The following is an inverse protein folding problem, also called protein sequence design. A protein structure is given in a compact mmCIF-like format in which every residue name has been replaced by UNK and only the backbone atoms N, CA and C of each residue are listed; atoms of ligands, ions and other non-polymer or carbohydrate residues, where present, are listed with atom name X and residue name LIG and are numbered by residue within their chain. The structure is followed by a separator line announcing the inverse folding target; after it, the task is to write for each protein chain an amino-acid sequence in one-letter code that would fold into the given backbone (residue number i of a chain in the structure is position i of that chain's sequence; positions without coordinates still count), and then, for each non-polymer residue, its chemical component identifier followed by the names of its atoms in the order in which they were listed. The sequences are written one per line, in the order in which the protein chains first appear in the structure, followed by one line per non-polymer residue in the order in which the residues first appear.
data_IF_912586311040
#
_entry.id   IF_912586311040
#
_cell.length_a   1.000
_cell.length_b   1.000
_cell.length_c   1.000
_cell.angle_alpha   90.00
_cell.angle_beta   90.00
_cell.angle_gamma   90.00
#
_symmetry.space_group_name_H-M   'P 1'
#
loop_
_entity.id
_entity.type
_entity.pdbx_description
1 polymer ?
#
# COMPACT_ATOMS: atom_id res chain seq x y z
N UNK A 1 58.11 -17.79 -35.34
CA UNK A 1 57.85 -16.29 -35.51
C UNK A 1 56.05 -16.40 -36.37
N UNK A 2 55.86 -15.16 -36.01
CA UNK A 2 54.07 -15.30 -37.02
C UNK A 2 52.41 -15.47 -36.23
N UNK A 3 52.53 -14.37 -35.68
CA UNK A 3 51.55 -13.53 -34.88
C UNK A 3 49.99 -14.14 -34.55
N UNK A 4 49.77 -13.69 -33.30
CA UNK A 4 48.98 -12.98 -32.17
C UNK A 4 47.76 -12.53 -33.43
N UNK A 5 46.87 -13.20 -33.44
CA UNK A 5 45.57 -12.44 -34.28
C UNK A 5 44.73 -12.05 -32.49
N UNK A 6 44.67 -10.85 -32.58
CA UNK A 6 43.16 -10.31 -31.65
C UNK A 6 42.31 -10.46 -32.16
N UNK A 7 41.64 -10.81 -31.78
CA UNK A 7 39.75 -11.49 -32.12
C UNK A 7 39.56 -10.13 -30.83
N UNK A 8 38.69 -8.98 -31.09
CA UNK A 8 38.03 -7.63 -30.29
C UNK A 8 36.56 -8.09 -30.12
N UNK A 9 36.67 -8.90 -29.36
CA UNK A 9 35.12 -8.96 -28.10
C UNK A 9 34.75 -7.65 -28.07
N UNK A 10 33.89 -7.38 -28.78
CA UNK A 10 32.91 -6.27 -28.67
C UNK A 10 32.17 -6.36 -27.82
N UNK A 11 31.98 -6.42 -26.23
CA UNK A 11 31.04 -6.48 -24.84
C UNK A 11 30.04 -5.27 -25.12
N UNK A 12 29.52 -5.34 -26.07
CA UNK A 12 27.71 -4.78 -26.34
C UNK A 12 27.24 -4.52 -24.59
N UNK A 13 27.43 -3.35 -23.78
CA UNK A 13 26.93 -2.86 -22.90
C UNK A 13 25.58 -2.27 -22.71
N UNK A 14 24.79 -3.82 -22.72
CA UNK A 14 22.95 -3.49 -22.54
C UNK A 14 22.69 -2.77 -21.02
N UNK A 15 22.35 -2.02 -21.48
CA UNK A 15 22.13 -0.33 -20.05
C UNK A 15 20.32 -1.42 -19.64
N UNK A 16 20.67 -2.08 -19.02
CA UNK A 16 19.31 -2.33 -17.75
C UNK A 16 18.76 -0.59 -17.54
N UNK A 17 18.01 -0.81 -18.72
CA UNK A 17 16.48 0.46 -18.36
C UNK A 17 15.97 -0.13 -16.86
N UNK A 18 16.47 0.18 -15.50
CA UNK A 18 15.74 -0.21 -14.50
C UNK A 18 14.35 0.43 -14.46
N UNK A 19 12.94 -0.25 -14.74
CA UNK A 19 11.53 0.01 -14.59
C UNK A 19 11.82 0.92 -13.51
N UNK A 20 11.81 2.52 -13.09
CA UNK A 20 11.44 2.72 -12.20
C UNK A 20 10.01 2.73 -11.39
N UNK A 21 9.73 1.21 -10.98
CA UNK A 21 8.90 0.61 -10.25
C UNK A 21 8.70 1.69 -8.98
N UNK A 22 7.68 2.30 -8.68
CA UNK A 22 7.57 3.63 -7.54
C UNK A 22 7.72 2.76 -6.38
N UNK A 23 8.59 3.42 -5.62
CA UNK A 23 9.05 2.62 -4.34
C UNK A 23 8.24 2.63 -2.98
N UNK A 24 6.90 1.48 -3.74
CA UNK A 24 6.03 1.07 -2.41
C UNK A 24 6.76 0.35 -1.26
N UNK A 25 7.22 1.04 -0.30
CA UNK A 25 7.81 0.03 0.79
C UNK A 25 7.45 -1.53 0.45
N UNK A 26 8.04 -2.09 0.91
CA UNK A 26 7.15 -3.44 0.54
C UNK A 26 6.65 -3.64 2.11
N UNK A 27 5.58 -3.61 1.77
CA UNK A 27 4.37 -3.99 2.58
C UNK A 27 4.94 -5.65 3.24
N UNK A 28 4.88 -5.52 4.37
CA UNK A 28 5.04 -6.97 5.17
C UNK A 28 3.38 -7.35 5.75
N UNK A 29 3.16 -7.43 4.75
CA UNK A 29 1.77 -8.49 4.70
C UNK A 29 1.73 -9.85 5.71
N UNK A 30 2.87 -10.42 5.50
CA UNK A 30 3.14 -11.88 6.61
C UNK A 30 2.59 -11.17 8.05
N UNK A 31 3.45 -10.30 8.58
CA UNK A 31 3.91 -10.12 9.49
C UNK A 31 2.29 -9.68 10.24
N UNK A 32 1.44 -8.48 9.71
CA UNK A 32 0.14 -7.44 10.08
C UNK A 32 -0.80 -8.45 9.33
N UNK A 33 -1.14 -9.85 8.44
CA UNK A 33 -1.91 -10.45 8.25
C UNK A 33 -3.27 -10.65 9.54
N UNK A 34 -2.34 -10.52 10.56
CA UNK A 34 -3.15 -11.28 11.70
C UNK A 34 -3.75 -10.32 12.55
N UNK A 35 -3.08 -8.94 12.57
CA UNK A 35 -4.06 -7.67 12.75
C UNK A 35 -5.52 -8.01 12.94
N UNK A 36 -6.15 -6.99 14.03
CA UNK A 36 -7.68 -7.22 13.71
C UNK A 36 -8.20 -6.92 12.58
N UNK A 37 -7.44 -5.44 12.39
CA UNK A 37 -7.85 -4.76 10.87
C UNK A 37 -8.21 -5.70 9.46
N UNK A 38 -7.01 -6.03 9.60
CA UNK A 38 -6.65 -6.69 8.32
C UNK A 38 -7.19 -8.07 8.31
N UNK A 39 -7.20 -8.84 9.13
CA UNK A 39 -7.70 -10.20 9.22
C UNK A 39 -9.11 -9.98 9.81
N UNK A 40 -10.06 -8.85 10.09
CA UNK A 40 -11.67 -9.16 10.40
C UNK A 40 -12.35 -7.85 9.52
N UNK A 41 -11.76 -6.63 8.98
CA UNK A 41 -12.74 -5.94 8.50
C UNK A 41 -12.75 -6.48 7.16
N UNK A 42 -13.73 -6.39 6.45
CA UNK A 42 -14.34 -6.81 4.92
C UNK A 42 -14.96 -5.58 4.42
N UNK A 43 -14.42 -5.47 2.88
CA UNK A 43 -15.77 -5.00 2.29
C UNK A 43 -17.62 -4.92 2.45
N UNK A 44 -18.11 -3.90 2.79
CA UNK A 44 -19.85 -3.64 3.03
C UNK A 44 -19.80 -3.70 4.54
N UNK A 45 -18.74 -3.94 5.45
CA UNK A 45 -19.11 -3.62 7.06
C UNK A 45 -19.53 -2.21 6.98
N UNK A 46 -20.19 -2.41 7.84
CA UNK A 46 -20.27 -0.88 8.30
C UNK A 46 -19.06 0.21 9.16
N UNK A 47 -18.94 1.32 9.16
CA UNK A 47 -18.17 2.27 10.15
C UNK A 47 -18.16 2.00 11.74
N UNK A 48 -19.35 1.31 12.30
CA UNK A 48 -19.26 1.63 13.15
C UNK A 48 -18.50 -0.54 14.18
N UNK A 49 -18.85 -1.11 13.06
CA UNK A 49 -17.81 -2.84 12.97
C UNK A 49 -17.13 -2.48 13.04
N UNK A 50 -16.09 -1.87 12.09
CA UNK A 50 -14.45 -1.29 11.84
C UNK A 50 -14.31 -0.72 13.17
N UNK A 51 -14.82 0.15 13.59
CA UNK A 51 -14.64 0.92 14.88
C UNK A 51 -14.32 -0.01 16.16
N UNK A 52 -15.56 -1.14 16.64
CA UNK A 52 -15.22 -2.39 16.73
C UNK A 52 -13.92 -3.08 16.99
N UNK A 53 -13.67 -3.03 15.67
CA UNK A 53 -12.57 -4.02 15.63
C UNK A 53 -11.30 -3.59 15.54
N UNK A 54 -10.83 -2.17 15.28
CA UNK A 54 -9.64 -1.81 15.48
C UNK A 54 -9.48 -0.35 16.49
N UNK A 55 -10.52 -0.31 16.86
CA UNK A 55 -10.75 1.07 18.08
C UNK A 55 -10.75 2.48 17.23
N UNK A 56 -10.75 3.41 18.13
CA UNK A 56 -10.39 5.02 16.99
C UNK A 56 -9.31 5.04 16.53
N UNK A 57 -9.36 5.69 14.92
CA UNK A 57 -8.49 5.70 14.07
C UNK A 57 -7.57 6.78 14.07
N UNK A 58 -6.47 7.03 13.94
CA UNK A 58 -5.58 7.80 14.19
C UNK A 58 -5.68 8.96 13.41
N UNK A 59 -6.78 9.08 12.16
CA UNK A 59 -7.05 10.19 11.82
C UNK A 59 -8.51 9.83 10.72
N UNK A 60 -9.10 10.89 10.86
CA UNK A 60 -10.46 10.30 9.89
C UNK A 60 -10.40 11.71 8.78
N UNK A 61 -10.27 11.69 7.86
CA UNK A 61 -10.58 12.56 6.52
C UNK A 61 -12.15 11.98 5.39
N UNK A 62 -12.61 13.40 5.03
CA UNK A 62 -13.97 13.20 4.09
C UNK A 62 -12.70 12.98 3.08
N UNK A 63 -13.11 11.59 1.96
CA UNK A 63 -12.67 11.69 0.32
C UNK A 63 -13.14 12.93 -0.05
N UNK A 64 -12.05 13.27 -1.23
CA UNK A 64 -12.13 14.23 -2.76
C UNK A 64 -12.30 13.27 -3.65
N UNK A 65 -11.19 11.98 -3.86
CA UNK A 65 -11.54 11.16 -5.06
C UNK A 65 -13.24 10.83 -5.46
N UNK A 66 -13.73 9.86 -4.36
CA UNK A 66 -15.16 9.56 -4.00
C UNK A 66 -15.52 10.21 -3.17
N UNK A 67 -17.00 9.92 -2.51
CA UNK A 67 -18.11 9.79 -1.65
C UNK A 67 -17.60 9.24 -0.75
N UNK A 68 -17.67 9.57 0.49
CA UNK A 68 -18.10 8.79 1.80
C UNK A 68 -16.15 9.14 2.40
N UNK A 69 -16.08 8.64 3.49
CA UNK A 69 -14.49 9.14 4.42
C UNK A 69 -13.54 7.90 4.46
N UNK A 70 -12.64 8.28 4.97
CA UNK A 70 -11.54 7.12 5.21
C UNK A 70 -10.90 7.20 7.14
N UNK A 71 -10.59 6.45 7.43
CA UNK A 71 -10.07 6.42 8.87
C UNK A 71 -8.40 5.64 8.40
N UNK A 72 -7.50 6.58 8.84
CA UNK A 72 -6.21 5.88 8.91
C UNK A 72 -5.89 5.10 10.18
N UNK A 73 -5.26 4.35 10.64
CA UNK A 73 -4.94 2.97 11.48
C UNK A 73 -3.34 3.61 11.61
N UNK A 74 -2.54 2.74 12.63
CA UNK A 74 -1.09 2.29 13.05
C UNK A 74 -1.23 1.46 13.47
N UNK A 75 -0.71 0.33 13.01
CA UNK A 75 -1.01 -0.60 13.67
C UNK A 75 0.51 -1.25 13.96
N UNK A 76 0.51 -1.83 15.73
CA UNK A 76 1.70 -2.10 15.97
C UNK A 76 2.09 -3.41 16.21
N UNK A 77 3.23 -4.23 15.49
CA UNK A 77 3.29 -5.54 15.96
C UNK A 77 4.55 -6.09 16.54
N UNK A 78 5.61 -6.30 17.24
CA UNK A 78 6.51 -6.61 17.62
C UNK A 78 7.61 -5.10 17.32
N UNK A 79 7.11 -4.41 17.78
CA UNK A 79 7.67 -3.28 17.87
C UNK A 79 7.51 -2.43 16.67
N UNK A 80 7.43 -2.98 15.90
CA UNK A 80 7.60 -2.32 13.71
C UNK A 80 6.20 -1.63 14.08
N UNK A 81 5.69 -0.48 13.35
CA UNK A 81 4.61 -0.01 12.92
C UNK A 81 4.20 0.30 11.71
N UNK A 82 3.36 -0.18 10.93
CA UNK A 82 2.18 -0.32 9.92
C UNK A 82 1.28 0.86 9.61
N UNK A 83 0.89 2.02 8.79
CA UNK A 83 0.41 2.32 8.31
C UNK A 83 -0.95 1.13 7.97
N UNK A 84 -2.32 1.68 8.00
CA UNK A 84 -2.99 1.17 7.61
C UNK A 84 -4.42 1.82 7.08
N UNK A 85 -4.97 1.83 5.55
CA UNK A 85 -6.31 3.07 6.02
C UNK A 85 -7.29 1.70 5.80
N UNK A 86 -8.72 2.41 6.09
CA UNK A 86 -10.33 1.83 5.54
C UNK A 86 -11.06 2.93 5.08
N UNK A 87 -11.29 2.60 3.68
CA UNK A 87 -12.16 3.97 3.10
C UNK A 87 -13.74 3.51 3.32
N UNK A 88 -14.71 3.98 3.18
CA UNK A 88 -15.73 4.10 3.40
C UNK A 88 -17.11 4.66 1.77
N UNK A 89 -17.53 4.25 1.32
CA UNK A 89 -18.76 4.90 0.72
C UNK A 89 -19.54 5.68 1.37
N UNK A 90 -20.57 6.13 0.63
CA UNK A 90 -21.33 7.33 0.54
C UNK A 90 -22.75 6.77 1.74
N UNK A 91 -22.65 5.61 1.93
CA UNK A 91 -23.43 4.83 3.08
C UNK A 91 -22.83 4.44 4.42
N UNK A 92 -21.40 4.85 4.27
CA UNK A 92 -20.88 4.31 5.33
C UNK A 92 -20.26 2.92 5.68
N UNK A 93 -20.39 2.38 4.11
CA UNK A 93 -19.88 0.68 4.13
C UNK A 93 -18.28 0.90 4.02
N UNK A 94 -17.32 -0.31 4.15
CA UNK A 94 -16.60 -0.48 3.68
C UNK A 94 -16.10 -0.57 2.33
N UNK A 95 -15.32 0.04 1.08
CA UNK A 95 -15.45 -0.17 -0.24
C UNK A 95 -13.93 0.03 -0.19
N UNK A 96 -13.16 0.29 0.54
CA UNK A 96 -11.25 -0.24 0.40
C UNK A 96 -10.41 -0.45 1.56
N UNK A 97 -9.58 -1.42 1.38
CA UNK A 97 -8.42 -1.25 3.08
C UNK A 97 -7.33 -1.67 2.44
N UNK A 98 -6.37 -1.22 2.92
CA UNK A 98 -4.96 -1.73 2.69
C UNK A 98 -3.77 -0.73 3.33
N UNK A 99 -2.38 -1.18 3.00
CA UNK A 99 -1.33 -0.94 3.78
C UNK A 99 -0.57 0.51 3.06
N UNK A 100 -0.99 1.77 3.49
CA UNK A 100 -1.14 3.07 2.92
C UNK A 100 -1.55 3.77 3.84
N UNK A 101 -1.63 4.90 3.74
CA UNK A 101 -2.30 6.05 4.56
C UNK A 101 -3.50 6.40 3.64
N UNK A 102 -5.11 7.08 4.04
CA UNK A 102 -5.99 7.58 3.54
C UNK A 102 -5.12 8.73 2.31
N UNK A 103 -4.31 9.45 2.45
CA UNK A 103 -3.96 10.26 1.59
C UNK A 103 -2.87 10.07 0.29
N UNK A 104 -2.65 8.80 0.70
CA UNK A 104 -1.51 7.98 -0.46
C UNK A 104 -2.66 7.25 -1.26
N UNK A 105 -3.81 6.31 -0.53
CA UNK A 105 -5.32 6.22 -1.61
C UNK A 105 -5.62 7.35 -2.34
N UNK A 106 -5.69 8.12 -1.88
CA UNK A 106 -6.37 9.17 -2.85
C UNK A 106 -5.75 9.78 -3.91
N UNK A 107 -4.38 9.74 -3.18
CA UNK A 107 -3.47 9.97 -4.40
C UNK A 107 -3.41 8.89 -5.68
N UNK A 108 -3.15 7.74 -5.07
CA UNK A 108 -3.30 6.13 -6.04
C UNK A 108 -4.78 6.74 -6.82
N UNK A 109 -6.10 6.51 -5.93
CA UNK A 109 -7.43 6.83 -6.70
C UNK A 109 -6.81 8.06 -8.16
N UNK A 110 -6.08 9.06 -7.79
CA UNK A 110 -6.52 10.16 -9.13
C UNK A 110 -5.26 10.24 -9.96
N UNK A 111 -4.59 8.81 -9.52
CA UNK A 111 -3.70 8.98 -10.55
C UNK A 111 -4.11 7.56 -11.27
N UNK A 112 -5.33 6.98 -11.73
CA UNK A 112 -5.74 5.37 -12.42
C UNK A 112 -6.50 6.35 -13.45
#
# INVERSE_FOLDING_TARGET
MYKTKLLAAFCALAAVTGCASKMENPVDYVTYRNEPLAKQVDVGMTKSQVLTVGGPPSTELNRTVRSGTCNNYVMEKDGSKQVYYVSFDANDRVDGKGFMTCEQMEQNERNM
#
